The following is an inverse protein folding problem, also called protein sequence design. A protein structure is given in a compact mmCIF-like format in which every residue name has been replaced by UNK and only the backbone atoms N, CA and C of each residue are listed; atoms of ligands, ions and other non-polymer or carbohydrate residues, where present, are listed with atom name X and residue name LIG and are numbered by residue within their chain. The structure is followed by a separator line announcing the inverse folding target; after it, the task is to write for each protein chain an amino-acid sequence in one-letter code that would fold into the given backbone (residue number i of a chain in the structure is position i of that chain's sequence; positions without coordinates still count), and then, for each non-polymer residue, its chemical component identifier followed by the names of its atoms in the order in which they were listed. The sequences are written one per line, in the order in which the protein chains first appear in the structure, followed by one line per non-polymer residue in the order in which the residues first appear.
data_IF_700933875525
#
_entry.id   IF_700933875525
#
_cell.length_a   1.000
_cell.length_b   1.000
_cell.length_c   1.000
_cell.angle_alpha   90.00
_cell.angle_beta   90.00
_cell.angle_gamma   90.00
#
_symmetry.space_group_name_H-M   'P 1'
#
loop_
_entity.id
_entity.type
_entity.pdbx_description
1 polymer ?
#
# COMPACT_ATOMS: atom_id res chain seq x y z
N UNK A 1 -7.67 69.47 -4.56
CA UNK A 1 -8.21 68.49 -3.76
C UNK A 1 -7.05 67.01 -3.57
N UNK A 2 -6.32 67.40 -2.70
CA UNK A 2 -5.62 65.99 -1.83
C UNK A 2 -5.08 64.74 -2.64
N UNK A 3 -4.36 65.23 -3.57
CA UNK A 3 -3.80 63.61 -3.46
C UNK A 3 -2.87 62.96 -2.67
N UNK A 4 -2.49 63.76 -1.19
CA UNK A 4 -1.33 63.72 0.02
C UNK A 4 -1.55 62.52 0.50
N UNK A 5 -2.34 61.52 0.52
CA UNK A 5 -2.36 60.04 0.83
C UNK A 5 -2.35 59.37 -0.35
N UNK A 6 -2.21 59.33 -1.97
CA UNK A 6 -2.03 58.50 -2.84
C UNK A 6 -0.79 58.16 -3.27
N UNK A 7 -0.58 56.83 -4.20
CA UNK A 7 0.66 56.40 -4.07
C UNK A 7 0.47 56.11 -5.66
N UNK A 8 1.42 56.62 -6.26
CA UNK A 8 1.46 55.53 -7.86
C UNK A 8 1.85 54.74 -8.09
N UNK A 9 2.07 54.14 -8.93
CA UNK A 9 2.55 52.57 -9.32
C UNK A 9 4.50 52.77 -9.09
N UNK A 10 4.62 53.81 -9.29
CA UNK A 10 6.20 54.09 -9.18
C UNK A 10 6.67 54.16 -7.50
N UNK A 11 6.15 54.95 -7.15
CA UNK A 11 5.84 55.32 -5.38
C UNK A 11 5.64 53.96 -4.70
N UNK A 12 4.78 53.20 -5.12
CA UNK A 12 4.53 51.69 -4.28
C UNK A 12 5.78 51.07 -4.65
N UNK A 13 6.53 51.20 -5.82
CA UNK A 13 7.42 50.20 -6.30
C UNK A 13 8.39 50.36 -5.58
N UNK A 14 9.17 51.58 -5.13
CA UNK A 14 10.15 52.37 -4.23
C UNK A 14 9.85 51.80 -2.59
N UNK A 15 8.27 52.07 -2.40
CA UNK A 15 8.32 51.61 -1.10
C UNK A 15 7.91 50.13 -0.49
N UNK A 16 7.45 49.14 -1.28
CA UNK A 16 7.15 48.15 -1.11
C UNK A 16 8.65 47.31 -1.67
N UNK A 17 9.87 47.74 -2.04
CA UNK A 17 10.46 47.38 -3.14
C UNK A 17 9.98 45.98 -4.84
N UNK A 18 8.82 46.52 -4.77
CA UNK A 18 8.36 45.67 -5.83
C UNK A 18 8.33 46.18 -7.15
N UNK A 19 8.75 45.05 -8.25
CA UNK A 19 8.59 45.53 -9.81
C UNK A 19 7.40 46.46 -9.96
N UNK A 20 7.54 47.65 -10.88
CA UNK A 20 6.70 48.54 -11.41
C UNK A 20 5.75 47.70 -12.04
N UNK A 21 6.44 46.64 -12.96
CA UNK A 21 5.69 45.26 -13.80
C UNK A 21 4.93 44.82 -12.99
N UNK A 22 5.19 44.24 -12.33
CA UNK A 22 4.46 42.81 -11.23
C UNK A 22 3.04 43.49 -10.35
N UNK A 23 3.43 45.16 -9.93
CA UNK A 23 2.17 46.24 -9.71
C UNK A 23 1.28 46.09 -10.55
N UNK A 24 1.60 46.39 -11.56
CA UNK A 24 0.77 46.83 -12.79
C UNK A 24 0.06 45.78 -12.81
N UNK A 25 0.71 44.32 -13.13
CA UNK A 25 0.40 42.95 -13.37
C UNK A 25 -1.08 42.80 -12.69
N UNK A 26 -0.79 43.07 -11.25
CA UNK A 26 -1.64 42.33 -9.84
C UNK A 26 -2.75 43.93 -10.27
N UNK A 27 -2.56 45.05 -10.70
CA UNK A 27 -3.70 45.90 -10.73
C UNK A 27 -4.67 45.48 -11.92
N UNK A 28 -4.28 44.90 -13.05
CA UNK A 28 -4.92 44.73 -14.18
C UNK A 28 -5.74 43.53 -14.38
N UNK A 29 -5.13 42.03 -13.26
CA UNK A 29 -5.92 41.38 -12.87
C UNK A 29 -6.63 40.98 -12.29
N UNK A 30 -6.72 42.56 -11.31
CA UNK A 30 -7.86 42.87 -10.15
C UNK A 30 -7.34 42.48 -8.57
N UNK A 31 -6.08 41.81 -8.70
CA UNK A 31 -5.82 41.77 -7.12
C UNK A 31 -5.43 43.28 -6.22
N UNK A 32 -4.77 43.98 -6.99
CA UNK A 32 -4.52 45.45 -7.08
C UNK A 32 -5.34 46.33 -7.72
N UNK A 33 -6.41 46.86 -6.79
CA UNK A 33 -7.39 47.02 -7.66
C UNK A 33 -6.99 49.39 -7.24
N UNK A 34 -6.99 49.89 -8.20
CA UNK A 34 -6.62 51.37 -7.95
C UNK A 34 -7.76 51.83 -7.51
N UNK A 35 -7.41 52.88 -6.43
CA UNK A 35 -8.21 53.84 -5.54
C UNK A 35 -9.17 54.69 -6.70
N UNK A 36 -7.99 55.37 -7.24
CA UNK A 36 -8.32 56.07 -8.85
C UNK A 36 -7.75 56.30 -9.79
N UNK A 37 -7.76 57.50 -10.52
CA UNK A 37 -6.61 57.91 -11.52
C UNK A 37 -6.83 59.31 -11.02
N UNK A 38 -5.48 59.76 -11.52
CA UNK A 38 -4.72 61.03 -11.50
C UNK A 38 -5.25 61.79 -13.04
N UNK A 39 -5.52 63.38 -12.73
CA UNK A 39 -5.53 63.78 -14.29
C UNK A 39 -5.07 63.28 -15.40
N UNK A 40 -3.53 63.14 -15.29
CA UNK A 40 -2.98 62.51 -16.04
C UNK A 40 -2.95 61.03 -16.36
N UNK A 41 -4.36 60.73 -15.99
CA UNK A 41 -4.51 59.45 -16.11
C UNK A 41 -3.56 57.95 -15.75
N UNK A 42 -2.75 58.37 -14.74
CA UNK A 42 -1.95 57.11 -13.94
C UNK A 42 -3.17 56.63 -12.84
N UNK A 43 -2.68 55.11 -12.75
CA UNK A 43 -3.34 54.44 -11.61
C UNK A 43 -2.70 55.03 -10.20
N UNK A 44 -3.50 55.54 -9.47
CA UNK A 44 -3.36 55.99 -7.89
C UNK A 44 -3.87 55.01 -6.69
N UNK A 45 -3.27 54.88 -6.00
CA UNK A 45 -3.40 53.85 -4.67
C UNK A 45 -3.69 54.70 -3.23
N UNK A 46 -4.31 53.91 -2.33
CA UNK A 46 -4.07 54.21 -1.12
C UNK A 46 -3.07 53.10 -0.36
N UNK A 47 -3.06 54.21 1.03
CA UNK A 47 -2.21 53.43 1.57
C UNK A 47 -2.46 52.09 2.83
N UNK A 48 -3.78 51.56 1.70
CA UNK A 48 -3.76 49.96 2.14
C UNK A 48 -3.70 49.22 1.34
N UNK A 49 -3.27 49.93 -0.07
CA UNK A 49 -2.05 48.96 -0.86
C UNK A 49 -0.90 48.75 -0.86
N UNK A 50 -0.54 49.15 0.39
CA UNK A 50 1.26 48.09 0.73
C UNK A 50 0.69 47.46 1.76
N UNK A 51 -0.13 47.71 2.20
CA UNK A 51 -0.08 45.80 3.23
C UNK A 51 -1.16 44.75 2.29
N UNK A 52 -2.05 45.05 1.03
CA UNK A 52 -2.21 44.35 0.53
C UNK A 52 -1.53 43.65 -0.87
N UNK A 53 -0.34 44.61 -1.50
CA UNK A 53 0.79 44.39 -1.91
C UNK A 53 1.26 43.35 -1.26
N UNK A 54 2.27 43.14 0.11
CA UNK A 54 2.57 42.30 1.10
C UNK A 54 1.78 41.09 0.89
N UNK A 55 0.34 41.18 1.69
CA UNK A 55 -0.31 39.70 1.10
C UNK A 55 -0.63 38.81 0.39
N UNK A 56 -0.13 40.07 -0.89
CA UNK A 56 -0.85 38.62 -2.03
C UNK A 56 1.01 38.46 -2.47
N UNK A 57 1.62 39.38 -1.95
CA UNK A 57 3.38 38.21 -2.08
C UNK A 57 3.49 36.93 -1.30
N UNK A 58 2.49 37.32 -0.11
CA UNK A 58 3.02 36.08 1.20
C UNK A 58 1.94 34.75 0.58
N UNK A 59 1.12 35.36 -0.05
CA UNK A 59 0.46 34.19 -0.98
C UNK A 59 0.58 33.60 -1.97
N UNK A 60 1.07 34.47 -2.26
CA UNK A 60 2.03 33.79 -3.85
C UNK A 60 3.34 33.07 -2.88
N UNK A 61 4.01 33.46 -2.45
CA UNK A 61 5.30 32.53 -1.75
C UNK A 61 4.74 31.12 -1.48
N UNK A 62 3.30 31.12 -0.72
CA UNK A 62 2.95 29.71 -0.28
C UNK A 62 2.28 29.51 -1.69
N UNK A 63 2.32 29.27 -2.89
CA UNK A 63 1.74 29.05 -3.88
C UNK A 63 0.92 29.62 -4.29
N UNK A 64 -0.32 30.16 -4.05
CA UNK A 64 -1.53 30.08 -4.19
C UNK A 64 -1.96 31.13 -5.68
N UNK A 65 -2.47 30.44 -6.38
CA UNK A 65 -2.76 31.35 -7.51
C UNK A 65 -3.23 33.08 -7.26
N UNK A 66 -2.86 33.56 -8.32
CA UNK A 66 -3.77 34.59 -8.80
C UNK A 66 -5.15 34.78 -8.31
N UNK A 67 -5.89 34.67 -8.76
CA UNK A 67 -7.42 33.61 -8.84
C UNK A 67 -8.06 33.42 -7.69
N UNK A 68 -7.49 32.90 -6.87
CA UNK A 68 -7.78 32.10 -5.63
C UNK A 68 -7.89 33.35 -4.81
N UNK A 69 -6.17 33.89 -4.50
CA UNK A 69 -6.04 35.38 -3.94
C UNK A 69 -6.77 36.33 -4.23
N UNK A 70 -7.40 36.72 -5.24
CA UNK A 70 -8.85 37.48 -5.78
C UNK A 70 -9.20 37.48 -4.84
N UNK A 71 -10.22 36.55 -5.03
CA UNK A 71 -11.59 35.38 -4.62
C UNK A 71 -11.39 35.69 -2.64
N UNK A 72 -10.32 35.43 -2.11
CA UNK A 72 -9.82 35.34 -0.69
C UNK A 72 -9.86 37.32 -0.33
N UNK A 73 -9.35 37.87 -1.39
CA UNK A 73 -9.43 39.46 -1.23
C UNK A 73 -10.71 40.36 -1.24
N UNK A 74 -11.70 39.64 -2.52
CA UNK A 74 -13.18 39.82 -2.52
C UNK A 74 -14.64 38.88 -1.83
N UNK A 75 -13.43 38.57 -0.61
CA UNK A 75 -14.67 38.43 0.69
C UNK A 75 -15.53 36.67 -0.56
N UNK A 76 -15.39 36.19 -1.14
CA UNK A 76 -15.95 35.01 -1.86
C UNK A 76 -15.90 33.81 -1.24
N UNK A 77 -14.56 33.75 -0.61
CA UNK A 77 -14.20 32.70 0.01
C UNK A 77 -13.54 33.14 1.00
N UNK A 78 -13.13 32.20 2.35
CA UNK A 78 -12.28 32.92 3.45
C UNK A 78 -10.72 32.54 2.82
N UNK A 79 -9.61 32.41 3.73
CA UNK A 79 -8.19 32.16 3.58
C UNK A 79 -8.10 31.04 3.58
N UNK A 80 -8.92 30.07 5.08
CA UNK A 80 -9.22 29.25 5.16
C UNK A 80 -9.49 28.30 4.51
N UNK A 81 -10.50 28.46 3.66
CA UNK A 81 -10.84 27.30 2.82
C UNK A 81 -10.02 26.91 1.49
N UNK A 82 -9.39 28.23 1.28
CA UNK A 82 -7.97 28.62 -0.01
C UNK A 82 -7.54 27.45 0.43
N UNK A 83 -6.59 27.81 1.68
CA UNK A 83 -5.38 27.14 2.28
C UNK A 83 -5.94 25.78 2.45
N UNK A 84 -6.94 25.30 2.91
CA UNK A 84 -7.09 23.63 2.88
C UNK A 84 -7.25 22.74 1.95
N UNK A 85 -7.63 23.60 1.00
CA UNK A 85 -7.80 23.17 -0.50
C UNK A 85 -6.06 22.62 -1.07
N UNK A 86 -5.21 23.67 -1.02
CA UNK A 86 -4.31 23.90 -1.43
C UNK A 86 -3.55 23.01 -0.60
N UNK A 87 -3.58 22.85 0.58
CA UNK A 87 -2.95 21.61 1.65
C UNK A 87 -3.65 19.90 1.04
N UNK A 88 -4.67 19.76 0.82
CA UNK A 88 -5.22 18.61 0.07
C UNK A 88 -4.68 18.27 -1.15
N UNK A 89 -4.28 18.99 -2.13
CA UNK A 89 -3.19 19.60 -3.21
C UNK A 89 -2.33 19.09 -3.12
N UNK A 90 -1.13 19.66 -2.17
CA UNK A 90 -0.11 19.38 -2.07
C UNK A 90 0.24 18.12 -1.54
N UNK A 91 -0.59 17.64 -0.54
CA UNK A 91 -0.61 16.69 0.39
C UNK A 91 -0.76 15.17 -0.99
N UNK A 92 -1.48 15.43 -1.64
CA UNK A 92 -1.72 14.26 -2.63
C UNK A 92 -0.48 14.19 -3.88
N UNK A 93 0.43 15.24 -4.10
CA UNK A 93 1.47 15.85 -4.49
C UNK A 93 2.43 14.74 -3.96
N UNK A 94 2.76 15.13 -3.04
CA UNK A 94 3.28 14.41 -1.37
C UNK A 94 3.32 12.67 -1.90
N UNK A 95 2.33 12.33 -1.60
CA UNK A 95 2.05 10.54 -1.88
C UNK A 95 2.18 10.52 -2.88
N UNK A 96 2.40 11.10 -3.93
CA UNK A 96 2.37 10.68 -5.51
C UNK A 96 3.96 10.26 -5.47
N UNK A 97 4.78 11.47 -5.22
CA UNK A 97 6.07 11.82 -5.10
C UNK A 97 6.98 10.77 -3.78
N UNK A 98 6.00 10.21 -3.09
CA UNK A 98 6.98 9.11 -1.94
C UNK A 98 6.96 7.95 -2.49
N UNK A 99 5.61 7.59 -3.09
CA UNK A 99 5.79 6.17 -3.57
C UNK A 99 6.42 5.92 -4.96
N UNK A 100 6.51 7.39 -5.39
CA UNK A 100 7.85 7.14 -6.93
C UNK A 100 9.13 6.57 -6.19
N UNK A 101 9.30 7.48 -5.47
CA UNK A 101 10.50 7.67 -4.63
C UNK A 101 10.79 6.05 -4.50
N UNK A 102 9.97 5.03 -3.64
CA UNK A 102 9.79 4.20 -3.29
C UNK A 102 10.27 3.12 -4.14
N UNK A 103 9.30 2.96 -5.23
CA UNK A 103 9.75 2.19 -6.58
C UNK A 103 10.58 2.50 -7.22
N UNK A 104 11.22 3.68 -6.98
CA UNK A 104 12.71 3.90 -7.70
C UNK A 104 14.02 3.57 -6.60
N UNK A 105 13.35 2.97 -5.80
CA UNK A 105 14.46 2.87 -4.54
C UNK A 105 14.69 1.34 -4.30
N UNK A 106 13.13 0.76 -4.69
CA UNK A 106 13.03 -0.90 -4.95
C UNK A 106 14.21 -1.42 -5.97
N UNK A 107 14.11 -0.68 -7.06
CA UNK A 107 14.72 -1.28 -8.31
C UNK A 107 16.09 -0.95 -8.22
N UNK A 108 16.39 0.10 -7.83
CA UNK A 108 18.32 0.15 -7.19
C UNK A 108 18.76 -1.08 -6.43
N UNK A 109 18.13 -1.47 -5.36
CA UNK A 109 18.38 -2.19 -4.85
C UNK A 109 18.54 -3.99 -5.43
N UNK A 110 17.60 -3.82 -5.98
CA UNK A 110 17.08 -5.15 -6.98
C UNK A 110 18.52 -5.15 -7.86
N UNK A 111 18.66 -3.84 -8.43
CA UNK A 111 19.36 -4.22 -9.66
C UNK A 111 21.14 -4.32 -8.96
N UNK A 112 21.28 -4.02 -7.86
CA UNK A 112 22.38 -4.94 -6.90
C UNK A 112 22.73 -6.60 -6.68
N UNK A 113 21.94 -7.61 -7.63
CA UNK A 113 22.35 -8.90 -8.08
C UNK A 113 22.47 -8.66 -8.95
N UNK A 114 23.30 -9.85 -9.17
CA UNK A 114 23.59 -10.02 -10.65
C UNK A 114 23.05 -10.42 -11.59
N UNK A 115 21.86 -10.21 -11.88
CA UNK A 115 20.69 -10.91 -12.76
C UNK A 115 19.85 -9.48 -13.21
N UNK A 116 20.13 -9.33 -14.79
CA UNK A 116 19.48 -8.47 -15.64
C UNK A 116 18.04 -8.67 -15.56
N UNK A 117 17.16 -7.53 -14.68
CA UNK A 117 16.00 -6.90 -14.70
C UNK A 117 14.99 -7.13 -15.92
N UNK A 118 14.09 -8.33 -15.94
CA UNK A 118 13.48 -9.17 -17.38
C UNK A 118 12.50 -7.45 -17.10
N UNK A 119 12.01 -7.89 -18.60
CA UNK A 119 11.12 -6.47 -19.26
C UNK A 119 9.36 -6.89 -18.64
N UNK A 120 8.81 -7.86 -17.75
CA UNK A 120 8.05 -8.06 -17.08
C UNK A 120 8.61 -7.41 -15.31
N UNK A 121 9.30 -7.89 -15.46
CA UNK A 121 9.33 -6.74 -14.08
C UNK A 121 9.61 -5.29 -14.21
N UNK A 122 10.06 -4.78 -14.99
CA UNK A 122 10.22 -3.35 -15.56
C UNK A 122 8.42 -2.81 -15.81
N UNK A 123 7.62 -3.53 -16.11
CA UNK A 123 6.64 -2.93 -16.34
C UNK A 123 5.51 -3.19 -15.09
N UNK A 124 5.91 -4.38 -14.48
CA UNK A 124 5.08 -4.51 -13.04
C UNK A 124 5.62 -3.40 -12.48
N UNK A 125 6.65 -2.86 -12.21
CA UNK A 125 7.15 -1.37 -11.03
C UNK A 125 6.74 -0.62 -12.06
N UNK A 126 6.40 -0.66 -13.50
CA UNK A 126 6.02 1.01 -13.97
C UNK A 126 4.79 1.24 -13.66
N UNK A 127 3.84 0.00 -13.81
CA UNK A 127 2.03 -0.58 -13.00
C UNK A 127 2.04 0.21 -12.06
N UNK A 128 2.88 -0.56 -10.92
CA UNK A 128 2.54 0.06 -9.56
C UNK A 128 2.83 1.28 -9.53
N UNK A 129 3.73 1.99 -10.33
CA UNK A 129 3.62 3.78 -9.97
C UNK A 129 2.49 4.29 -10.25
N UNK A 130 1.68 3.71 -11.10
CA UNK A 130 0.82 4.05 -12.06
C UNK A 130 -0.36 3.46 -11.17
N UNK A 131 -0.71 2.40 -10.79
CA UNK A 131 -1.84 1.74 -10.23
C UNK A 131 -2.36 2.62 -8.83
N UNK A 132 -3.88 3.28 -9.12
CA UNK A 132 -4.41 3.59 -7.57
C UNK A 132 -4.47 2.94 -6.16
N UNK A 133 -4.75 3.31 -5.38
CA UNK A 133 -5.05 2.13 -4.58
C UNK A 133 -6.54 1.53 -4.58
N UNK A 134 -7.26 1.54 -5.73
CA UNK A 134 -8.36 1.26 -6.35
C UNK A 134 -8.04 -0.14 -6.67
N UNK A 135 -7.05 0.12 -7.92
CA UNK A 135 -6.43 -1.09 -9.02
C UNK A 135 -5.75 -1.77 -8.02
N UNK A 136 -5.14 -1.36 -6.78
CA UNK A 136 -4.29 -2.33 -6.44
C UNK A 136 -5.00 -3.70 -5.51
N UNK A 137 -6.22 -2.82 -4.94
CA UNK A 137 -7.60 -3.65 -4.35
C UNK A 137 -8.04 -4.49 -5.03
N UNK A 138 -8.35 -4.21 -6.39
CA UNK A 138 -9.27 -5.04 -7.33
C UNK A 138 -8.46 -6.44 -7.29
N UNK A 139 -6.99 -5.80 -7.70
CA UNK A 139 -5.87 -7.16 -8.07
C UNK A 139 -6.48 -8.16 -6.91
N UNK A 140 -6.40 -8.22 -5.64
CA UNK A 140 -6.69 -8.63 -4.83
C UNK A 140 -7.77 -9.29 -4.51
N UNK A 141 -8.66 -8.69 -4.20
CA UNK A 141 -10.15 -9.06 -4.52
C UNK A 141 -10.58 -10.00 -5.20
N UNK A 142 -10.28 -9.42 -6.93
CA UNK A 142 -10.27 -10.36 -7.83
C UNK A 142 -9.72 -12.00 -7.43
N UNK A 143 -8.64 -12.10 -7.08
CA UNK A 143 -7.56 -13.44 -6.38
C UNK A 143 -8.85 -13.93 -5.34
N UNK A 144 -8.90 -13.04 -4.26
CA UNK A 144 -9.81 -13.79 -2.96
C UNK A 144 -11.05 -14.18 -3.85
N UNK A 145 -11.92 -13.65 -4.22
CA UNK A 145 -13.23 -14.16 -5.31
C UNK A 145 -13.14 -15.02 -5.77
N UNK A 146 -11.72 -15.47 -6.46
CA UNK A 146 -11.67 -16.04 -7.30
C UNK A 146 -11.47 -17.72 -6.28
N UNK A 147 -10.28 -17.60 -5.42
CA UNK A 147 -9.70 -18.81 -4.53
C UNK A 147 -10.90 -19.08 -3.57
N UNK A 148 -11.71 -18.37 -2.98
CA UNK A 148 -12.51 -18.23 -1.91
C UNK A 148 -14.15 -18.13 -2.03
N UNK A 149 -14.69 -17.44 -3.34
CA UNK A 149 -15.62 -17.43 -4.02
C UNK A 149 -16.54 -19.10 -4.14
N UNK A 150 -17.45 -18.50 -3.83
CA UNK A 150 -18.87 -20.08 -4.22
C UNK A 150 -18.14 -21.26 -3.29
N UNK A 151 -17.38 -21.14 -1.75
CA UNK A 151 -17.47 -21.89 -1.65
C UNK A 151 -18.02 -21.88 -0.14
N UNK A 152 -18.25 -23.05 0.69
CA UNK A 152 -18.90 -23.02 2.06
C UNK A 152 -17.54 -22.67 3.16
N UNK A 153 -17.15 -21.94 2.57
CA UNK A 153 -15.78 -21.32 3.29
C UNK A 153 -16.20 -20.46 4.77
N UNK A 154 -15.63 -21.09 5.84
CA UNK A 154 -15.99 -20.59 6.93
C UNK A 154 -15.84 -18.69 6.87
N UNK A 155 -17.07 -18.29 7.56
CA UNK A 155 -17.11 -16.91 7.56
C UNK A 155 -16.22 -16.33 7.91
N UNK A 156 -15.38 -16.99 8.90
CA UNK A 156 -14.16 -16.73 9.85
C UNK A 156 -13.14 -16.42 8.85
N UNK A 157 -13.02 -17.35 7.94
CA UNK A 157 -11.67 -17.41 7.17
C UNK A 157 -11.65 -16.57 5.94
N UNK A 158 -13.43 -16.41 5.36
CA UNK A 158 -13.54 -15.40 4.64
C UNK A 158 -13.59 -13.96 4.71
N UNK A 159 -13.71 -13.83 6.16
CA UNK A 159 -13.75 -12.76 7.61
C UNK A 159 -12.07 -12.23 7.12
N UNK A 160 -11.69 -13.23 8.00
CA UNK A 160 -9.77 -12.65 8.09
C UNK A 160 -9.15 -12.59 6.90
N UNK A 161 -9.35 -13.04 5.54
CA UNK A 161 -8.55 -12.88 4.84
C UNK A 161 -9.13 -11.65 3.85
N UNK A 162 -10.71 -11.73 3.92
CA UNK A 162 -11.44 -10.15 3.24
C UNK A 162 -10.88 -9.08 3.63
N UNK A 163 -10.89 -9.05 5.14
CA UNK A 163 -11.01 -7.77 6.43
C UNK A 163 -9.85 -7.14 6.23
N UNK A 164 -8.62 -7.88 6.01
CA UNK A 164 -7.24 -7.86 5.34
C UNK A 164 -6.89 -6.69 3.78
N UNK A 165 -7.24 -5.56 4.65
CA UNK A 165 -7.37 -4.38 3.85
C UNK A 165 -6.31 -4.84 2.76
N UNK A 166 -5.51 -4.66 1.56
CA UNK A 166 -4.41 -4.52 1.31
C UNK A 166 -4.11 -3.42 0.46
N UNK A 167 -3.61 -2.20 1.44
CA UNK A 167 -3.15 -0.46 1.47
C UNK A 167 -2.27 -0.60 1.85
N UNK A 168 -1.20 0.09 0.74
CA UNK A 168 -0.18 0.52 0.74
C UNK A 168 0.02 2.03 1.34
N UNK A 169 0.22 2.19 2.59
CA UNK A 169 0.14 3.66 3.13
C UNK A 169 0.42 4.60 2.35
N UNK A 170 0.48 5.87 2.60
CA UNK A 170 0.75 7.04 1.73
C UNK A 170 2.23 7.70 1.69
N UNK A 171 2.77 6.88 2.66
CA UNK A 171 4.21 6.88 2.33
C UNK A 171 4.97 5.28 2.70
N UNK A 172 4.92 4.87 1.57
CA UNK A 172 5.43 3.71 1.99
C UNK A 172 6.72 3.23 2.23
N UNK A 173 7.46 2.40 3.07
CA UNK A 173 8.95 2.09 2.85
C UNK A 173 9.22 1.15 1.54
N UNK A 174 10.32 1.41 0.80
CA UNK A 174 11.04 0.38 0.09
C UNK A 174 10.76 -0.99 0.16
N UNK A 175 10.47 -1.86 1.77
CA UNK A 175 10.11 -3.07 1.99
C UNK A 175 8.79 -3.75 1.36
N UNK A 176 7.50 -2.21 2.51
CA UNK A 176 6.44 -2.41 1.77
C UNK A 176 6.44 -2.40 -0.08
N UNK A 177 7.04 -1.86 -0.58
CA UNK A 177 7.11 -1.82 -1.91
C UNK A 177 7.34 -3.23 -2.24
N UNK A 178 8.31 -3.74 -1.94
CA UNK A 178 9.15 -5.13 -2.65
C UNK A 178 8.14 -6.11 -2.17
N UNK A 179 7.51 -5.95 -0.99
CA UNK A 179 6.48 -7.13 -0.61
C UNK A 179 4.95 -7.03 -1.54
N UNK A 180 4.53 -5.96 -1.44
CA UNK A 180 3.71 -5.63 -2.67
C UNK A 180 4.21 -6.15 -4.02
N UNK A 181 5.16 -5.60 -4.47
CA UNK A 181 5.72 -6.44 -5.75
C UNK A 181 5.82 -8.04 -5.89
N UNK A 182 5.90 -8.33 -5.00
CA UNK A 182 5.92 -10.18 -4.70
C UNK A 182 4.47 -10.58 -4.26
N UNK A 183 3.79 -9.95 -3.44
CA UNK A 183 2.53 -10.18 -3.42
C UNK A 183 1.58 -10.15 -4.88
N UNK A 184 1.58 -9.35 -5.41
CA UNK A 184 1.45 -8.71 -6.77
C UNK A 184 1.49 -10.27 -7.31
N UNK A 185 2.87 -10.41 -8.26
CA UNK A 185 3.62 -11.13 -8.82
C UNK A 185 2.74 -13.16 -8.44
N UNK A 186 2.94 -13.05 -7.29
CA UNK A 186 2.00 -14.35 -6.41
C UNK A 186 1.08 -14.38 -7.03
N UNK A 187 0.00 -13.36 -6.21
CA UNK A 187 -1.40 -13.31 -6.73
C UNK A 187 -1.53 -13.54 -8.36
N UNK A 188 -1.08 -12.79 -9.33
CA UNK A 188 -1.37 -12.95 -10.47
C UNK A 188 -1.01 -14.39 -11.50
N UNK A 189 -0.14 -14.83 -10.61
CA UNK A 189 0.15 -16.54 -11.16
C UNK A 189 -0.87 -17.50 -11.11
N UNK A 190 -1.38 -17.66 -12.59
CA UNK A 190 -2.54 -18.71 -12.28
C UNK A 190 -2.34 -20.03 -11.34
N UNK A 191 -0.98 -20.70 -11.37
CA UNK A 191 -0.83 -22.31 -10.57
C UNK A 191 -0.77 -21.67 -9.04
N UNK A 192 -0.61 -20.96 -8.78
CA UNK A 192 -0.34 -20.76 -7.27
C UNK A 192 -1.97 -20.59 -7.39
N UNK A 193 -2.90 -19.39 -7.87
CA UNK A 193 -4.03 -19.81 -7.52
C UNK A 193 -5.30 -21.09 -7.76
N UNK A 194 -4.70 -21.94 -9.03
CA UNK A 194 -5.47 -22.86 -8.78
C UNK A 194 -4.93 -23.60 -7.64
N UNK A 195 -3.84 -23.70 -7.03
CA UNK A 195 -3.13 -24.99 -5.84
C UNK A 195 -3.78 -23.90 -4.91
N UNK A 196 -3.90 -22.64 -4.59
CA UNK A 196 -4.72 -22.27 -3.52
C UNK A 196 -6.03 -22.63 -2.89
N UNK A 197 -6.50 -22.63 -4.58
CA UNK A 197 -8.27 -23.10 -4.73
C UNK A 197 -8.18 -24.61 -4.01
N UNK A 198 -7.62 -25.53 -4.53
CA UNK A 198 -8.03 -27.11 -4.45
C UNK A 198 -7.68 -27.15 -3.09
N UNK A 199 -6.47 -26.14 -2.27
CA UNK A 199 -6.85 -26.68 -0.90
C UNK A 199 -7.78 -26.13 -0.08
N UNK A 200 -8.58 -25.12 -0.37
CA UNK A 200 -9.70 -24.38 -0.11
C UNK A 200 -11.09 -25.35 -0.31
N UNK A 201 -10.80 -25.63 -1.71
CA UNK A 201 -12.29 -26.68 -1.46
C UNK A 201 -12.21 -28.07 -0.92
N UNK A 202 -10.69 -28.47 -0.70
CA UNK A 202 -10.68 -29.97 -0.05
C UNK A 202 -10.96 -29.79 1.40
N UNK A 203 -10.19 -28.33 1.98
CA UNK A 203 -10.68 -27.60 3.06
C UNK A 203 -12.33 -27.90 3.29
N UNK A 204 -13.06 -27.65 2.35
CA UNK A 204 -14.44 -26.93 2.64
C UNK A 204 -15.16 -28.43 2.58
N UNK A 205 -14.92 -29.67 1.56
CA UNK A 205 -15.31 -30.77 1.75
C UNK A 205 -15.49 -31.76 3.24
N UNK A 206 -14.56 -31.04 4.29
CA UNK A 206 -14.09 -31.59 4.95
C UNK A 206 -15.16 -31.46 6.45
N UNK A 207 -16.64 -30.41 6.11
CA UNK A 207 -17.58 -30.03 6.93
C UNK A 207 -18.34 -30.60 7.21
N UNK A 208 -18.76 -31.67 6.49
CA UNK A 208 -19.90 -32.80 7.23
C UNK A 208 -19.25 -33.67 7.92
N UNK A 209 -19.00 -33.46 9.19
CA UNK A 209 -18.27 -33.51 10.46
C UNK A 209 -17.45 -34.61 10.64
N UNK A 210 -15.89 -34.41 11.13
CA UNK A 210 -15.20 -34.94 11.14
C UNK A 210 -14.26 -35.48 10.19
N UNK A 211 -13.21 -34.79 9.39
CA UNK A 211 -12.28 -34.85 8.65
C UNK A 211 -11.34 -34.20 9.15
N UNK A 212 -9.93 -35.44 9.07
CA UNK A 212 -8.32 -34.39 9.64
C UNK A 212 -7.59 -33.53 8.55
N UNK A 213 -7.56 -32.60 8.84
CA UNK A 213 -7.14 -31.72 7.59
C UNK A 213 -7.36 -30.44 7.38
N UNK A 214 -8.53 -30.29 7.98
CA UNK A 214 -9.12 -29.04 7.84
C UNK A 214 -8.09 -27.25 8.20
N UNK A 215 -7.71 -26.57 7.38
CA UNK A 215 -6.91 -25.52 6.94
C UNK A 215 -6.37 -25.01 8.72
N UNK A 216 -7.22 -24.03 9.43
CA UNK A 216 -7.10 -23.66 10.57
C UNK A 216 -6.93 -24.86 11.55
N UNK A 217 -7.24 -25.83 11.98
CA UNK A 217 -6.99 -27.20 12.67
C UNK A 217 -5.99 -27.84 12.00
N UNK A 218 -5.65 -28.31 11.53
CA UNK A 218 -4.76 -28.87 10.85
C UNK A 218 -2.95 -27.87 10.78
N UNK A 219 -3.31 -26.93 10.33
CA UNK A 219 -1.41 -26.30 10.60
C UNK A 219 -1.58 -25.55 11.76
N UNK A 220 -2.30 -25.50 12.65
CA UNK A 220 -1.71 -25.39 14.34
C UNK A 220 -1.87 -26.45 15.10
N UNK A 221 -2.09 -27.90 14.34
CA UNK A 221 -1.56 -28.84 14.83
C UNK A 221 -0.32 -29.46 14.68
N UNK A 222 0.04 -29.08 12.94
CA UNK A 222 1.67 -28.91 13.20
C UNK A 222 2.47 -28.45 13.51
N UNK A 223 2.30 -26.99 13.64
CA UNK A 223 2.96 -26.06 14.14
C UNK A 223 2.61 -26.27 15.55
N UNK A 224 2.33 -26.94 16.64
CA UNK A 224 2.44 -27.70 18.17
C UNK A 224 2.75 -28.80 18.25
N UNK A 225 2.65 -29.91 17.29
CA UNK A 225 3.27 -31.40 17.26
C UNK A 225 4.40 -31.36 17.19
N UNK A 226 4.96 -31.28 15.64
CA UNK A 226 5.90 -31.28 14.59
C UNK A 226 7.26 -30.05 15.53
N UNK A 227 6.65 -28.55 15.67
CA UNK A 227 7.65 -27.25 16.61
C UNK A 227 7.62 -27.79 17.41
N UNK A 228 7.24 -28.55 18.45
CA UNK A 228 7.66 -29.46 19.71
C UNK A 228 8.56 -30.61 19.46
N UNK A 229 8.34 -31.56 18.74
CA UNK A 229 9.30 -32.45 18.59
C UNK A 229 10.31 -32.06 17.56
N UNK A 230 10.47 -30.76 16.67
CA UNK A 230 11.61 -30.16 16.48
C UNK A 230 12.17 -29.54 17.79
N UNK A 231 11.74 -28.85 18.34
CA UNK A 231 12.59 -28.33 19.69
C UNK A 231 13.25 -29.61 20.50
N UNK A 232 12.69 -30.77 20.87
CA UNK A 232 13.13 -31.22 21.45
C UNK A 232 14.00 -32.13 21.25
N UNK A 233 14.34 -31.72 19.85
CA UNK A 233 15.42 -32.34 18.93
C UNK A 233 15.13 -33.81 18.69
N UNK A 234 13.78 -34.15 17.90
CA UNK A 234 13.22 -35.41 17.50
C UNK A 234 13.34 -35.84 16.31
N UNK A 235 14.09 -36.34 15.78
CA UNK A 235 14.62 -37.28 14.28
C UNK A 235 13.35 -37.53 13.92
N UNK A 236 13.26 -37.13 11.88
CA UNK A 236 12.15 -37.27 11.50
C UNK A 236 12.23 -38.51 10.94
N UNK A 237 12.96 -39.40 11.10
CA UNK A 237 13.18 -41.17 11.22
C UNK A 237 12.71 -41.82 12.71
N UNK A 238 12.74 -41.22 13.71
CA UNK A 238 13.05 -41.79 15.07
C UNK A 238 11.49 -42.64 14.86
N UNK A 239 11.58 -43.56 16.00
CA UNK A 239 9.73 -44.39 16.31
C UNK A 239 8.97 -43.25 16.67
N UNK A 240 9.53 -42.45 17.76
CA UNK A 240 9.22 -41.04 18.49
C UNK A 240 8.43 -39.94 17.61
N UNK A 241 8.91 -39.91 16.30
CA UNK A 241 8.34 -38.87 14.96
C UNK A 241 7.13 -40.25 14.72
N UNK A 242 7.35 -41.29 14.64
CA UNK A 242 6.27 -42.12 13.69
C UNK A 242 5.07 -41.84 14.21
N UNK A 243 4.91 -41.36 15.76
CA UNK A 243 4.08 -41.27 17.00
C UNK A 243 3.66 -40.32 16.87
N UNK A 244 4.53 -38.86 16.66
CA UNK A 244 3.96 -37.24 16.41
C UNK A 244 2.85 -37.60 15.25
N UNK A 245 3.47 -37.92 14.29
CA UNK A 245 2.66 -38.44 12.88
C UNK A 245 1.30 -38.78 12.92
N UNK A 246 1.38 -40.10 14.02
CA UNK A 246 -0.07 -40.82 14.32
C UNK A 246 -0.91 -39.98 15.40
N UNK A 247 -0.35 -38.98 15.93
CA UNK A 247 -1.25 -38.41 16.97
C UNK A 247 -1.73 -36.97 15.65
N UNK A 248 -0.67 -36.81 14.83
CA UNK A 248 -1.47 -35.75 14.01
C UNK A 248 -2.04 -35.62 13.29
N UNK A 249 -1.73 -36.92 12.55
CA UNK A 249 -2.74 -37.69 11.08
C UNK A 249 -4.12 -38.53 12.03
N UNK A 250 -4.19 -38.94 12.53
CA UNK A 250 -5.19 -39.79 13.32
C UNK A 250 -5.22 -41.08 12.27
N UNK A 251 -6.60 -41.21 12.73
CA UNK A 251 -7.25 -42.76 11.58
C UNK A 251 -7.10 -42.45 10.10
N UNK A 252 -6.41 -41.73 9.60
CA UNK A 252 -6.32 -41.58 7.92
C UNK A 252 -5.60 -42.81 7.60
N UNK A 253 -6.55 -43.45 6.49
CA UNK A 253 -6.11 -44.15 5.51
C UNK A 253 -4.79 -43.89 4.66
N UNK A 254 -3.75 -45.20 3.84
CA UNK A 254 -3.07 -44.48 3.61
C UNK A 254 -3.10 -43.71 1.91
N UNK A 255 -4.40 -43.25 1.71
CA UNK A 255 -4.15 -42.46 1.16
C UNK A 255 -4.61 -41.10 1.15
N UNK A 256 -5.04 -40.50 2.63
CA UNK A 256 -5.32 -39.96 2.95
C UNK A 256 -3.95 -39.21 3.73
N UNK A 257 -3.38 -39.91 3.99
CA UNK A 257 -1.82 -39.59 4.02
C UNK A 257 -1.09 -39.61 3.28
N UNK A 258 -1.00 -40.02 2.20
CA UNK A 258 -0.24 -39.71 0.92
C UNK A 258 -0.81 -38.42 0.10
N UNK A 259 -2.09 -38.00 -0.04
CA UNK A 259 -2.78 -36.66 -0.37
C UNK A 259 -2.20 -35.45 0.71
N UNK A 260 -1.75 -35.81 2.32
CA UNK A 260 -1.34 -34.56 2.78
C UNK A 260 0.22 -34.66 2.41
N UNK A 261 0.88 -35.19 2.45
CA UNK A 261 2.16 -35.58 1.39
C UNK A 261 2.57 -34.79 0.43
N UNK A 262 1.57 -35.12 -0.36
CA UNK A 262 1.69 -34.51 -1.75
C UNK A 262 1.67 -32.57 -1.89
N UNK A 263 0.62 -32.35 -0.81
CA UNK A 263 0.20 -31.11 -1.11
C UNK A 263 1.29 -29.96 -0.10
N UNK A 264 2.36 -30.79 0.57
CA UNK A 264 3.15 -30.36 1.56
C UNK A 264 4.33 -30.21 0.62
N UNK A 265 4.78 -31.22 -0.31
CA UNK A 265 5.60 -31.17 -1.79
C UNK A 265 5.18 -30.50 -2.71
N UNK A 266 3.97 -30.00 -2.80
CA UNK A 266 3.58 -29.10 -4.15
C UNK A 266 3.74 -27.55 -3.17
N UNK A 267 4.65 -27.33 -2.32
CA UNK A 267 4.71 -25.89 -1.67
C UNK A 267 3.32 -25.29 -1.02
N UNK A 268 2.15 -26.04 -1.23
CA UNK A 268 0.85 -25.33 -0.34
C UNK A 268 0.88 -24.39 0.48
N UNK A 269 1.51 -24.73 1.53
CA UNK A 269 1.88 -24.69 3.18
C UNK A 269 2.51 -23.22 2.99
N UNK A 270 4.07 -23.34 2.28
CA UNK A 270 5.21 -22.57 2.23
C UNK A 270 4.62 -21.37 1.53
N UNK A 271 3.59 -21.16 0.29
CA UNK A 271 3.31 -20.26 -0.83
C UNK A 271 2.21 -19.75 0.39
N UNK A 272 1.48 -19.86 1.05
CA UNK A 272 0.16 -19.47 2.25
C UNK A 272 1.14 -18.85 3.21
N UNK A 273 2.39 -19.36 3.54
CA UNK A 273 2.97 -18.58 5.05
C UNK A 273 3.25 -17.19 3.96
N UNK A 274 4.37 -17.59 2.40
CA UNK A 274 4.75 -16.50 2.15
C UNK A 274 3.70 -14.90 1.53
N UNK A 275 2.35 -15.68 1.45
CA UNK A 275 1.30 -14.81 1.34
C UNK A 275 0.84 -13.79 2.51
N UNK A 276 0.58 -15.01 3.76
CA UNK A 276 0.55 -13.76 5.30
C UNK A 276 1.54 -13.08 5.29
N UNK A 277 3.02 -13.59 5.19
CA UNK A 277 4.16 -12.47 5.51
C UNK A 277 4.29 -11.26 4.50
N UNK A 278 3.53 -11.37 3.34
CA UNK A 278 3.82 -10.51 2.22
C UNK A 278 2.69 -9.52 3.37
N UNK A 279 1.66 -9.68 3.34
CA UNK A 279 0.66 -9.01 3.87
C UNK A 279 0.50 -8.31 4.94
N UNK A 280 1.50 -8.76 5.90
CA UNK A 280 1.92 -8.54 7.33
C UNK A 280 2.42 -7.16 7.18
N UNK A 281 3.55 -7.07 5.70
CA UNK A 281 4.75 -6.51 5.62
C UNK A 281 3.64 -5.27 4.91
N UNK A 282 3.19 -5.29 4.03
CA UNK A 282 2.25 -4.15 3.28
C UNK A 282 1.79 -3.42 4.37
N UNK A 283 1.10 -4.04 5.59
CA UNK A 283 0.22 -3.36 6.73
C UNK A 283 1.15 -2.75 7.55
N UNK A 284 1.91 -2.54 7.57
CA UNK A 284 3.16 -2.50 8.73
C UNK A 284 3.00 -2.86 10.15
N UNK A 285 2.87 -4.21 10.05
CA UNK A 285 2.78 -5.94 11.00
C UNK A 285 3.72 -6.31 10.71
N UNK A 286 3.95 -6.26 11.87
CA UNK A 286 5.47 -7.49 11.90
C UNK A 286 4.84 -8.84 11.59
N UNK A 287 5.66 -9.31 10.64
CA UNK A 287 5.35 -11.16 10.08
C UNK A 287 5.50 -12.09 11.49
N UNK A 288 4.67 -12.65 11.65
CA UNK A 288 4.98 -13.97 12.33
C UNK A 288 6.13 -14.44 11.44
N UNK A 289 6.45 -15.69 12.98
CA UNK A 289 7.76 -16.55 12.95
C UNK A 289 7.00 -17.44 11.43
N UNK A 290 7.62 -18.25 10.33
CA UNK A 290 7.54 -18.90 9.61
C UNK A 290 7.64 -20.32 10.59
N UNK A 291 6.80 -21.00 9.73
CA UNK A 291 6.55 -22.22 10.45
C UNK A 291 6.96 -23.49 9.47
N UNK A 292 7.62 -23.13 8.27
CA UNK A 292 8.75 -23.69 6.99
C UNK A 292 9.09 -24.84 7.45
N UNK A 293 9.84 -24.75 8.57
CA UNK A 293 10.67 -26.31 9.14
C UNK A 293 9.74 -27.00 9.79
N UNK A 294 8.77 -26.37 10.55
CA UNK A 294 8.07 -27.61 11.39
C UNK A 294 7.32 -28.61 10.04
N UNK A 295 6.47 -27.50 9.03
CA UNK A 295 5.84 -28.26 7.92
C UNK A 295 7.38 -29.26 7.42
N UNK A 296 8.12 -28.70 6.75
CA UNK A 296 9.28 -29.92 6.65
C UNK A 296 10.02 -30.84 7.16
N UNK A 297 9.76 -30.67 8.56
CA UNK A 297 10.27 -31.76 9.45
C UNK A 297 9.48 -32.90 9.09
N UNK A 298 7.81 -32.72 9.34
CA UNK A 298 6.62 -33.32 9.23
C UNK A 298 6.23 -34.11 8.00
N UNK A 299 7.15 -33.83 6.59
CA UNK A 299 7.17 -33.77 5.20
C UNK A 299 8.18 -35.02 5.19
N UNK A 300 9.68 -34.93 6.20
CA UNK A 300 10.34 -36.05 6.20
C UNK A 300 9.98 -37.16 6.80
N UNK A 301 9.25 -36.64 8.57
CA UNK A 301 9.01 -38.06 8.87
C UNK A 301 7.57 -38.81 8.38
N UNK A 302 6.64 -37.89 7.35
CA UNK A 302 5.97 -38.99 6.23
C UNK A 302 6.86 -39.80 5.54
N UNK A 303 7.42 -39.38 4.80
CA UNK A 303 8.63 -40.14 4.08
C UNK A 303 9.35 -41.33 4.97
N UNK A 304 9.62 -41.17 6.12
CA UNK A 304 10.42 -41.93 6.66
C UNK A 304 9.28 -43.20 7.38
N UNK A 305 7.97 -42.79 7.61
CA UNK A 305 7.09 -43.71 8.10
C UNK A 305 5.89 -43.77 7.23
N UNK A 306 5.98 -43.96 6.46
CA UNK A 306 4.88 -44.47 5.39
C UNK A 306 3.70 -45.31 5.93
N UNK A 307 4.00 -45.93 6.91
CA UNK A 307 2.37 -47.15 7.50
C UNK A 307 2.09 -46.30 8.67
N UNK A 308 2.55 -44.93 9.68
CA UNK A 308 2.43 -44.80 10.84
C UNK A 308 1.32 -43.69 10.86
#
# INVERSE_FOLDING_TARGET
MDDEGLFTVGRLSRRTGMPARTIRYWSDVGVLPPAGRSEGGYRLYDAGAVARLELVRTLRDLGLGLGDIRRVLERKVTLADVAAVHVDALDAQIRTLRIRRAVLSTVARRRSGTEEMNTEEMKLLNDMARLSAEERRSIVEDFVDEVFGGLDADPELRNRMGHTRVDLPDDPTPEQVDAWVELAELVRDPDFRRRMRDMVEHNSRGRAGQEPGAFAWFAKKVVWLAGQAREDGVSPDSPEAAEVVTRLLGDMDAAGRAAVRERIEAGLYAEADRYRRLMAVINGREPKPSHADDFAWLLDALRAHPGA
#
